data_IF_605861005778
#
_entry.id   IF_605861005778
#
_cell.length_a   1.000
_cell.length_b   1.000
_cell.length_c   1.000
_cell.angle_alpha   90.00
_cell.angle_beta   90.00
_cell.angle_gamma   90.00
#
_symmetry.space_group_name_H-M   'P 1'
#
loop_
_entity.id
_entity.type
_entity.pdbx_description
1 polymer ?
#
# COMPACT_ATOMS: atom_id res chain seq x y z
N UNK A 1 -8.01 7.96 -4.89
CA UNK A 1 -8.91 8.31 -3.49
C UNK A 1 -8.88 7.19 -2.71
N UNK A 2 -8.85 7.01 -1.49
CA UNK A 2 -8.63 5.81 -0.66
C UNK A 2 -9.73 6.40 0.24
N UNK A 3 -10.66 5.11 0.27
CA UNK A 3 -11.97 5.09 0.18
C UNK A 3 -11.92 5.00 2.38
N UNK A 4 -10.65 4.33 2.84
CA UNK A 4 -10.71 4.48 4.20
C UNK A 4 -10.24 6.00 4.73
N UNK A 5 -9.40 6.53 4.08
CA UNK A 5 -9.24 8.05 4.58
C UNK A 5 -10.56 8.72 4.36
N UNK A 6 -11.50 8.67 2.96
CA UNK A 6 -12.71 9.48 3.58
C UNK A 6 -13.54 8.84 4.33
N UNK A 7 -13.26 7.41 4.39
CA UNK A 7 -14.48 7.28 5.55
C UNK A 7 -13.94 7.80 7.22
N UNK A 8 -12.73 7.94 7.26
CA UNK A 8 -11.83 8.43 8.21
C UNK A 8 -12.31 9.64 8.78
N UNK A 9 -12.56 10.59 7.73
CA UNK A 9 -12.61 11.93 7.35
C UNK A 9 -14.07 12.01 7.44
N UNK A 10 -14.76 11.87 6.97
CA UNK A 10 -16.78 11.61 6.49
C UNK A 10 -17.22 11.31 8.13
N UNK A 11 -16.72 9.73 8.46
CA UNK A 11 -17.43 9.83 9.61
C UNK A 11 -17.24 9.74 11.18
N UNK A 12 -15.80 9.91 11.10
CA UNK A 12 -14.98 10.40 12.48
C UNK A 12 -14.86 11.83 12.49
N UNK A 13 -14.97 12.42 11.69
CA UNK A 13 -14.34 13.78 11.25
C UNK A 13 -12.43 13.73 11.72
N UNK A 14 -11.99 12.51 11.57
CA UNK A 14 -10.75 12.50 11.48
C UNK A 14 -9.53 12.66 10.21
N UNK A 15 -8.63 13.68 10.08
CA UNK A 15 -7.85 14.05 9.12
C UNK A 15 -6.86 12.83 9.27
N UNK A 16 -6.60 12.52 7.99
CA UNK A 16 -4.95 11.79 7.79
C UNK A 16 -4.12 12.52 7.16
N UNK A 17 -3.03 12.11 7.72
CA UNK A 17 -1.88 13.33 7.80
C UNK A 17 -0.53 12.19 7.08
N UNK A 18 -0.21 12.44 5.46
CA UNK A 18 0.73 11.22 5.57
C UNK A 18 2.20 11.65 6.30
N UNK A 19 3.00 10.69 6.57
CA UNK A 19 4.21 10.88 7.01
C UNK A 19 5.28 9.93 6.25
N UNK A 20 6.47 10.84 6.39
CA UNK A 20 7.61 10.21 5.78
C UNK A 20 8.17 8.74 6.60
N UNK A 21 8.63 7.97 6.21
CA UNK A 21 9.32 6.95 6.82
C UNK A 21 10.53 6.59 7.76
N UNK A 22 10.61 6.05 9.18
CA UNK A 22 11.31 6.20 9.75
C UNK A 22 11.70 5.06 9.56
N UNK A 23 13.07 4.63 10.57
CA UNK A 23 14.54 3.53 10.52
C UNK A 23 13.57 2.27 10.65
N UNK A 24 12.66 2.49 11.81
CA UNK A 24 11.98 1.49 12.54
C UNK A 24 10.65 0.93 11.57
N UNK A 25 10.30 1.56 10.29
CA UNK A 25 9.41 0.91 9.21
C UNK A 25 10.17 0.53 8.01
N UNK A 26 11.30 0.51 8.45
CA UNK A 26 12.20 0.42 6.59
C UNK A 26 12.45 -1.19 6.66
N UNK A 27 12.56 -1.53 5.84
CA UNK A 27 12.89 -2.76 5.75
C UNK A 27 13.59 -3.35 4.15
N UNK A 28 14.07 -4.28 3.97
CA UNK A 28 15.70 -4.39 3.16
C UNK A 28 14.91 -5.16 1.71
N UNK A 29 15.13 -4.32 0.89
CA UNK A 29 14.28 -4.85 -0.38
C UNK A 29 15.04 -5.75 -1.16
N UNK A 30 14.71 -6.71 -1.94
CA UNK A 30 14.99 -7.81 -2.84
C UNK A 30 16.16 -7.17 -3.85
N UNK A 31 17.00 -7.88 -4.13
CA UNK A 31 18.43 -7.14 -4.77
C UNK A 31 17.78 -6.80 -5.74
N UNK A 32 16.92 -6.80 -6.59
CA UNK A 32 16.98 -6.78 -7.91
C UNK A 32 16.12 -5.35 -7.58
N UNK A 33 15.39 -4.65 -6.11
CA UNK A 33 14.89 -3.65 -6.33
C UNK A 33 15.60 -2.57 -5.28
N UNK A 34 15.19 -0.60 -5.65
CA UNK A 34 16.20 0.13 -5.09
C UNK A 34 14.81 1.46 -4.86
N UNK A 35 15.28 2.27 -4.00
CA UNK A 35 14.55 3.10 -3.51
C UNK A 35 14.95 4.14 -4.21
N UNK A 36 13.41 4.83 -4.91
CA UNK A 36 13.75 6.01 -5.02
C UNK A 36 13.98 6.96 -4.30
N UNK A 37 14.25 8.26 -4.59
CA UNK A 37 14.65 9.77 -3.82
C UNK A 37 13.29 9.59 -3.56
N UNK A 38 14.06 10.08 -1.79
CA UNK A 38 12.49 10.46 -0.93
C UNK A 38 11.93 11.58 -0.85
N UNK A 39 12.98 12.77 -1.73
CA UNK A 39 11.47 14.22 -2.16
C UNK A 39 11.12 13.47 -3.35
N UNK A 40 11.39 13.08 -4.48
CA UNK A 40 10.31 12.20 -5.27
C UNK A 40 9.36 11.72 -4.83
N UNK A 41 9.40 10.45 -4.05
CA UNK A 41 8.49 10.01 -3.48
C UNK A 41 7.88 10.85 -2.86
N UNK A 42 8.01 11.58 -1.75
CA UNK A 42 6.83 12.41 -1.30
C UNK A 42 6.16 13.53 -1.76
N UNK A 43 7.27 13.84 -3.30
CA UNK A 43 5.87 14.20 -4.71
C UNK A 43 5.13 13.81 -5.18
N UNK A 44 5.19 12.35 -5.12
CA UNK A 44 4.05 11.69 -5.43
C UNK A 44 3.24 10.98 -4.77
N UNK A 45 3.20 11.73 -3.19
CA UNK A 45 2.93 11.08 -2.24
C UNK A 45 2.61 10.16 -1.60
N UNK A 46 3.82 9.29 -1.53
CA UNK A 46 3.60 8.21 -1.16
C UNK A 46 5.27 8.41 -0.12
N UNK A 47 5.07 7.57 1.32
CA UNK A 47 6.64 7.72 2.17
C UNK A 47 7.43 6.92 1.70
N UNK A 48 7.61 6.17 0.84
CA UNK A 48 8.66 5.13 0.02
C UNK A 48 8.01 4.97 -1.13
N UNK A 49 8.96 4.33 -2.21
CA UNK A 49 8.71 4.13 -3.14
C UNK A 49 9.86 3.47 -3.56
N UNK A 50 9.74 1.85 -4.26
CA UNK A 50 10.89 1.30 -4.76
C UNK A 50 10.56 0.83 -6.32
N UNK A 51 11.40 0.87 -7.00
CA UNK A 51 11.29 0.64 -8.41
C UNK A 51 12.31 -0.57 -9.00
N UNK A 52 12.28 -1.43 -9.29
CA UNK A 52 12.51 -2.56 -9.93
C UNK A 52 13.47 -2.58 -11.03
N UNK A 53 14.90 -2.72 -11.08
CA UNK A 53 16.41 -2.13 -12.35
C UNK A 53 15.80 -3.45 -12.82
N UNK A 54 15.77 -2.94 -14.17
CA UNK A 54 15.29 -3.70 -15.72
C UNK A 54 16.41 -3.26 -16.63
N UNK A 55 16.91 -4.32 -17.42
CA UNK A 55 18.04 -3.66 -18.64
C UNK A 55 17.41 -4.31 -19.66
N UNK A 56 16.90 -3.45 -20.66
CA UNK A 56 16.42 -2.41 -21.10
C UNK A 56 15.46 -1.58 -20.06
N UNK A 57 15.47 -0.33 -19.65
CA UNK A 57 14.40 0.52 -18.79
C UNK A 57 13.21 -0.09 -19.73
N UNK A 58 12.04 -0.50 -19.30
CA UNK A 58 10.94 -1.19 -19.46
C UNK A 58 9.75 -0.12 -20.06
N UNK A 59 8.74 0.57 -20.48
CA UNK A 59 8.28 1.54 -20.73
C UNK A 59 7.28 1.78 -19.33
N UNK A 60 6.84 0.62 -18.69
CA UNK A 60 6.64 1.20 -17.46
C UNK A 60 7.77 0.30 -16.49
N UNK A 61 8.04 0.52 -15.28
CA UNK A 61 8.85 0.27 -14.07
C UNK A 61 7.86 -0.49 -13.10
N UNK A 62 8.42 -1.50 -13.02
CA UNK A 62 7.61 -2.79 -11.85
C UNK A 62 8.17 -1.68 -10.19
N UNK A 63 6.63 -1.45 -9.50
CA UNK A 63 7.32 -0.19 -8.32
C UNK A 63 6.40 -1.18 -7.11
N UNK A 64 6.68 -0.41 -6.35
CA UNK A 64 6.05 -0.42 -4.98
C UNK A 64 5.78 0.80 -4.19
N UNK A 65 4.52 1.16 -4.13
CA UNK A 65 4.34 2.70 -3.36
C UNK A 65 3.72 2.28 -2.15
N UNK A 66 4.66 3.17 -0.63
CA UNK A 66 4.25 2.75 0.82
C UNK A 66 3.95 4.23 1.11
N UNK A 67 2.23 3.74 2.01
CA UNK A 67 2.12 5.25 2.21
C UNK A 67 1.81 4.75 3.95
N UNK A 68 2.04 5.82 4.58
CA UNK A 68 1.68 5.60 5.54
C UNK A 68 1.10 6.97 6.53
N UNK A 69 -0.10 6.71 6.70
CA UNK A 69 -0.87 7.68 7.48
C UNK A 69 -1.19 7.89 9.39
N UNK A 70 -1.12 9.01 10.02
CA UNK A 70 -1.83 8.87 11.01
C UNK A 70 -3.09 9.44 10.65
N UNK A 71 -3.69 9.16 11.74
CA UNK A 71 -5.35 8.97 11.67
C UNK A 71 -5.21 9.83 12.91
N UNK A 72 -6.28 11.37 12.84
CA UNK A 72 -6.17 11.96 14.13
C UNK A 72 -7.28 11.74 15.12
N UNK A 73 -7.13 10.29 15.36
CA UNK A 73 -8.02 9.73 16.41
C UNK A 73 -7.41 8.62 16.93
N UNK A 74 -8.01 7.49 17.84
CA UNK A 74 -7.70 6.42 18.68
C UNK A 74 -8.35 5.08 17.98
N UNK A 75 -9.82 5.45 17.10
CA UNK A 75 -10.36 4.39 16.90
C UNK A 75 -10.12 4.13 15.69
N UNK A 76 -9.10 2.92 15.80
CA UNK A 76 -8.62 1.71 14.79
C UNK A 76 -9.94 1.32 13.61
N UNK A 77 -9.52 1.61 12.84
CA UNK A 77 -10.56 1.38 11.58
C UNK A 77 -10.72 0.02 11.60
N UNK A 78 -11.78 -0.53 11.63
CA UNK A 78 -12.06 -2.53 11.01
C UNK A 78 -12.16 -2.09 9.39
N UNK A 79 -10.86 -1.84 8.51
CA UNK A 79 -11.16 -2.43 7.29
C UNK A 79 -12.31 -2.89 6.49
N UNK A 80 -12.64 -4.21 6.57
CA UNK A 80 -13.40 -5.24 6.48
C UNK A 80 -14.92 -4.68 6.46
N UNK A 81 -15.34 -3.66 6.71
CA UNK A 81 -16.74 -2.96 7.23
C UNK A 81 -16.58 -1.58 5.82
N UNK A 82 -15.52 -1.55 5.14
CA UNK A 82 -15.26 -0.42 4.02
C UNK A 82 -14.92 -1.32 2.81
N UNK A 83 -15.87 -1.17 2.03
CA UNK A 83 -15.69 -1.53 0.30
C UNK A 83 -14.02 -0.60 0.04
N UNK A 84 -13.34 -1.50 0.04
CA UNK A 84 -11.27 -0.98 -0.19
C UNK A 84 -11.46 -1.17 -1.70
N UNK A 85 -12.18 -2.40 -2.41
CA UNK A 85 -11.80 -2.39 -4.01
C UNK A 85 -12.23 -0.89 -4.64
N UNK A 86 -12.95 -0.50 -3.95
CA UNK A 86 -13.41 1.00 -5.03
C UNK A 86 -12.30 1.82 -5.04
N UNK A 87 -11.15 1.81 -4.04
CA UNK A 87 -9.96 2.50 -4.82
C UNK A 87 -9.27 1.84 -5.93
N UNK A 88 -9.09 0.63 -6.27
CA UNK A 88 -8.87 0.15 -7.58
C UNK A 88 -10.05 0.16 -8.38
N UNK A 89 -11.40 0.79 -8.12
CA UNK A 89 -12.43 0.57 -9.20
C UNK A 89 -12.24 2.09 -10.22
N UNK A 90 -11.99 2.70 -9.26
CA UNK A 90 -12.00 3.97 -9.48
C UNK A 90 -10.68 4.44 -10.73
N UNK A 91 -10.08 3.59 -11.14
CA UNK A 91 -8.96 3.36 -12.00
C UNK A 91 -9.55 3.14 -13.43
N UNK A 92 -8.91 3.98 -14.66
CA UNK A 92 -9.17 3.70 -15.70
C UNK A 92 -9.39 2.43 -16.17
N UNK A 93 -10.39 1.99 -16.75
CA UNK A 93 -10.61 0.59 -17.26
C UNK A 93 -10.22 -0.68 -16.53
N UNK A 94 -10.74 -0.30 -14.94
CA UNK A 94 -10.33 -1.26 -13.67
C UNK A 94 -11.32 -2.43 -14.15
N UNK A 95 -10.61 -3.64 -13.29
CA UNK A 95 -11.38 -4.89 -13.03
C UNK A 95 -11.07 -5.18 -12.06
N UNK A 96 -11.83 -5.72 -10.62
CA UNK A 96 -10.90 -6.11 -9.76
C UNK A 96 -11.01 -7.85 -10.13
N UNK A 97 -9.70 -8.08 -9.26
CA UNK A 97 -9.44 -9.84 -9.66
C UNK A 97 -9.50 -10.74 -8.36
N UNK A 98 -9.54 -10.15 -7.08
CA UNK A 98 -9.43 -10.18 -5.76
C UNK A 98 -9.56 -9.70 -5.06
N UNK A 99 -10.07 -9.86 -3.99
CA UNK A 99 -9.90 -9.61 -2.55
C UNK A 99 -10.05 -10.12 -0.92
N UNK A 100 -8.56 -9.69 -0.42
CA UNK A 100 -9.00 -10.68 0.65
C UNK A 100 -8.69 -9.95 2.23
N UNK A 101 -9.54 -10.28 3.56
CA UNK A 101 -9.54 -10.23 4.19
C UNK A 101 -8.78 -10.69 5.43
N UNK A 102 -7.84 -10.12 6.10
CA UNK A 102 -7.07 -10.38 7.18
C UNK A 102 -6.91 -9.72 8.60
N UNK A 103 -6.02 -10.45 9.60
CA UNK A 103 -6.27 -9.71 11.08
C UNK A 103 -7.83 -9.61 11.79
N UNK A 104 -8.28 -10.05 11.93
CA UNK A 104 -9.65 -9.86 11.99
C UNK A 104 -10.49 -8.33 11.38
N UNK A 105 -9.99 -8.55 9.98
CA UNK A 105 -10.49 -6.96 9.35
C UNK A 105 -10.10 -6.01 9.18
N UNK A 106 -8.70 -5.73 9.71
CA UNK A 106 -7.36 -4.93 9.61
C UNK A 106 -6.53 -4.92 8.85
N UNK A 107 -6.79 -5.87 8.01
CA UNK A 107 -5.47 -6.00 6.88
C UNK A 107 -6.71 -6.51 5.70
N UNK A 108 -7.07 -5.21 4.67
CA UNK A 108 -7.70 -6.10 3.28
C UNK A 108 -6.66 -5.94 2.31
N UNK A 109 -6.55 -6.60 1.39
CA UNK A 109 -5.80 -6.46 0.30
C UNK A 109 -6.11 -7.06 -1.12
N UNK A 110 -6.36 -5.94 -2.12
CA UNK A 110 -7.07 -6.06 -3.25
C UNK A 110 -6.11 -6.23 -4.50
N UNK A 111 -6.67 -7.14 -5.32
CA UNK A 111 -6.17 -7.28 -6.63
C UNK A 111 -6.87 -6.56 -7.52
N UNK A 112 -5.93 -6.20 -8.99
CA UNK A 112 -6.97 -5.80 -10.16
C UNK A 112 -5.88 -5.64 -11.08
N UNK A 113 -6.94 -5.26 -11.99
CA UNK A 113 -6.10 -4.78 -13.73
C UNK A 113 -6.52 -3.30 -14.05
N UNK A 114 -5.94 -2.86 -14.32
CA UNK A 114 -6.21 -1.45 -15.40
C UNK A 114 -5.83 -1.06 -16.24
N UNK A 115 -5.98 0.42 -16.74
CA UNK A 115 -4.98 0.89 -18.10
C UNK A 115 -4.18 2.09 -17.67
N UNK A 116 -3.52 2.56 -17.54
CA UNK A 116 -2.53 3.89 -17.82
C UNK A 116 -1.58 4.37 -18.42
N UNK A 117 -1.41 5.48 -19.54
CA UNK A 117 -0.55 5.84 -20.69
C UNK A 117 0.31 4.64 -21.43
N UNK A 118 -1.02 3.77 -21.91
CA UNK A 118 -1.07 2.93 -22.84
C UNK A 118 -0.85 1.82 -22.14
N UNK A 119 -0.44 1.23 -20.59
CA UNK A 119 0.26 0.16 -20.29
C UNK A 119 -1.04 -0.70 -19.58
N UNK A 120 -1.50 -1.95 -19.70
CA UNK A 120 -2.21 -2.65 -19.47
C UNK A 120 -0.87 -3.31 -17.81
N UNK A 121 -1.91 -2.86 -17.06
CA UNK A 121 -1.13 -2.82 -15.21
C UNK A 121 -1.68 -3.89 -14.28
N UNK A 122 -1.37 -4.49 -13.50
CA UNK A 122 -2.00 -5.20 -12.72
C UNK A 122 -1.05 -4.11 -11.22
N UNK A 123 -1.99 -4.49 -10.43
CA UNK A 123 -2.30 -3.67 -8.92
C UNK A 123 -2.61 -4.85 -7.80
N UNK A 124 -1.56 -4.60 -6.58
CA UNK A 124 -2.23 -5.39 -5.51
C UNK A 124 -1.84 -4.46 -4.65
N UNK A 125 -2.84 -4.22 -3.74
CA UNK A 125 -2.81 -2.97 -2.72
C UNK A 125 -3.37 -3.68 -1.73
N UNK A 126 -2.63 -3.17 -0.55
CA UNK A 126 -2.94 -3.86 1.10
C UNK A 126 -3.01 -2.70 1.99
N UNK A 127 -4.11 -2.93 2.30
CA UNK A 127 -4.10 -1.53 3.68
C UNK A 127 -4.28 -2.18 4.91
N UNK A 128 -3.41 -1.73 5.51
CA UNK A 128 -3.67 -2.27 6.87
C UNK A 128 -3.88 -0.71 8.17
N UNK A 129 -5.23 -0.76 8.75
CA UNK A 129 -5.08 -0.31 9.70
C UNK A 129 -4.92 -1.06 10.99
N UNK A 130 -3.96 -0.07 12.10
CA UNK A 130 -3.62 -0.10 13.36
C UNK A 130 -3.70 1.15 14.51
N UNK A 131 -2.93 0.37 15.68
CA UNK A 131 -2.90 1.44 16.50
C UNK A 131 -1.36 1.73 16.93
N UNK A 132 -0.94 2.73 16.86
CA UNK A 132 0.70 3.10 17.38
C UNK A 132 0.92 2.87 18.64
N UNK A 133 2.28 2.98 18.80
CA UNK A 133 2.71 2.96 19.69
C UNK A 133 2.57 3.71 21.09
N UNK A 134 2.19 5.28 20.43
CA UNK A 134 1.62 6.47 20.99
C UNK A 134 -0.17 6.36 21.56
N UNK A 135 -0.93 4.96 21.20
CA UNK A 135 -1.95 5.27 21.37
C UNK A 135 -2.82 5.71 20.40
N UNK A 136 -2.61 6.70 19.30
CA UNK A 136 -2.89 6.82 17.86
C UNK A 136 -3.29 5.78 16.54
N UNK A 137 -4.51 5.83 16.53
CA UNK A 137 -4.64 4.83 15.17
C UNK A 137 -3.80 5.42 13.57
N UNK A 138 -3.66 4.56 12.87
CA UNK A 138 -2.74 4.58 11.60
C UNK A 138 -3.52 3.60 10.45
N UNK A 139 -3.09 4.78 9.26
CA UNK A 139 -3.44 3.56 8.60
C UNK A 139 -1.97 3.55 7.32
N UNK A 140 -1.69 1.92 7.08
CA UNK A 140 -0.36 2.34 6.47
C UNK A 140 -0.98 1.60 5.05
N UNK A 141 -0.14 1.64 4.05
CA UNK A 141 -0.74 1.24 2.35
C UNK A 141 0.36 0.75 1.55
N UNK A 142 0.49 -0.50 0.94
CA UNK A 142 1.28 -0.70 0.18
C UNK A 142 0.39 -1.13 -0.67
N UNK A 143 1.63 -0.21 -1.85
CA UNK A 143 0.52 -0.58 -3.56
C UNK A 143 1.58 -1.09 -4.27
N UNK A 144 1.68 -2.45 -4.72
CA UNK A 144 2.45 -3.01 -5.97
C UNK A 144 1.77 -2.61 -7.23
N UNK A 145 2.74 -2.33 -8.22
CA UNK A 145 2.29 -2.30 -9.56
C UNK A 145 3.46 -2.25 -10.67
N UNK A 146 2.74 -3.44 -11.62
CA UNK A 146 3.74 -3.81 -12.90
C UNK A 146 3.07 -4.22 -13.97
N UNK A 147 3.30 -4.49 -14.87
CA UNK A 147 2.57 -4.68 -16.57
C UNK A 147 2.38 -6.15 -16.74
N UNK A 148 1.11 -6.49 -17.19
CA UNK A 148 0.30 -7.60 -16.62
C UNK A 148 1.61 -8.71 -17.49
N UNK A 149 2.67 -8.43 -18.01
CA UNK A 149 3.81 -9.34 -18.80
C UNK A 149 4.87 -9.50 -17.68
N UNK A 150 4.82 -8.60 -16.75
CA UNK A 150 5.38 -8.93 -15.75
C UNK A 150 4.86 -9.84 -14.47
N UNK A 151 4.23 -9.52 -14.21
CA UNK A 151 3.34 -9.95 -12.91
C UNK A 151 3.95 -11.11 -12.37
N UNK A 152 4.19 -12.32 -13.54
CA UNK A 152 4.37 -13.29 -12.89
C UNK A 152 5.82 -14.01 -12.35
N UNK A 153 6.32 -13.29 -13.41
CA UNK A 153 8.04 -12.98 -12.43
C UNK A 153 8.57 -12.17 -11.59
N UNK A 154 7.59 -11.08 -11.37
CA UNK A 154 8.06 -9.62 -9.70
C UNK A 154 6.87 -10.43 -8.94
N UNK A 155 5.88 -11.28 -9.16
CA UNK A 155 5.03 -11.55 -7.85
C UNK A 155 5.32 -12.15 -6.72
N UNK A 156 6.58 -12.93 -6.92
CA UNK A 156 7.22 -13.24 -5.72
C UNK A 156 7.77 -12.38 -4.62
N UNK A 157 8.42 -11.56 -5.63
CA UNK A 157 9.27 -10.78 -5.08
C UNK A 157 8.29 -9.37 -3.71
N UNK A 158 7.07 -8.81 -4.90
CA UNK A 158 6.38 -8.52 -4.27
C UNK A 158 6.05 -8.67 -2.94
N UNK A 159 5.38 -10.30 -2.88
CA UNK A 159 4.79 -11.08 -2.00
C UNK A 159 6.20 -10.90 -0.58
N UNK A 160 7.47 -10.71 -0.87
CA UNK A 160 8.25 -10.75 0.30
C UNK A 160 8.25 -9.39 0.52
N UNK A 161 8.33 -8.50 -0.45
CA UNK A 161 8.08 -7.05 0.72
C UNK A 161 6.77 -6.51 1.03
N UNK A 162 5.54 -7.09 0.44
CA UNK A 162 4.16 -6.75 1.98
C UNK A 162 4.70 -7.42 3.09
N UNK A 163 5.01 -8.72 3.02
CA UNK A 163 5.65 -9.79 4.62
C UNK A 163 6.56 -8.89 4.51
N UNK A 164 7.55 -7.99 4.39
CA UNK A 164 8.12 -7.56 5.38
C UNK A 164 7.61 -6.42 5.88
N UNK A 165 6.85 -5.34 4.87
CA UNK A 165 6.61 -4.55 5.60
C UNK A 165 5.04 -4.83 6.37
N UNK A 166 4.59 -5.83 5.80
CA UNK A 166 3.77 -6.01 7.69
C UNK A 166 4.36 -6.36 8.66
N UNK A 167 5.36 -7.29 8.65
CA UNK A 167 6.54 -7.29 10.00
C UNK A 167 6.78 -6.27 10.14
N UNK A 168 7.13 -4.93 9.89
CA UNK A 168 7.69 -4.40 10.48
C UNK A 168 6.75 -3.23 10.59
N UNK A 169 5.71 -3.50 10.06
CA UNK A 169 4.56 -2.32 10.89
C UNK A 169 3.97 -2.51 11.55
N UNK A 170 3.50 -4.08 12.20
CA UNK A 170 2.45 -4.56 13.11
C UNK A 170 3.86 -4.55 14.46
N UNK A 171 3.05 -3.68 14.98
CA UNK A 171 4.40 -3.70 16.20
C UNK A 171 4.00 -5.18 16.94
N UNK A 172 5.26 -5.80 17.50
CA UNK A 172 5.57 -7.04 18.15
C UNK A 172 4.84 -7.17 19.53
N UNK A 173 3.71 -6.10 19.95
CA UNK A 173 3.06 -6.19 20.97
C UNK A 173 1.54 -5.87 20.73
N UNK A 174 0.91 -7.28 21.15
CA UNK A 174 -0.47 -7.47 21.62
C UNK A 174 -1.49 -8.19 20.59
N UNK A 175 -1.11 -9.35 19.64
CA UNK A 175 -2.88 -10.32 20.25
C UNK A 175 -2.81 -10.94 21.37
N UNK A 176 -3.74 -9.69 22.18
CA UNK A 176 -4.82 -10.12 22.97
C UNK A 176 -5.87 -10.48 22.95
#
# INVERSE_FOLDING_TARGET
>A
MISVIEYAIVNLGAPATLRATTPSLDFTPPPAWYDLDTDRAHAASASRVLLRSETPTPPFVSNVAIQYFNLDTTQVIRLSEIDTTLDIAALGGATILGHETEYDGYLCSDEGIYTAADNNLRVRRSQLSYQTPDGSAALTIFTATTTLARWDTVETEIKEMEHQWLTTTIPTSGVN
#
